data_IF_989723402756
#
_entry.id   IF_989723402756
#
_cell.length_a   1.000
_cell.length_b   1.000
_cell.length_c   1.000
_cell.angle_alpha   90.00
_cell.angle_beta   90.00
_cell.angle_gamma   90.00
#
_symmetry.space_group_name_H-M   'P 1'
#
loop_
_entity.id
_entity.type
_entity.pdbx_description
1 polymer ?
#
# COMPACT_ATOMS: atom_id res chain seq x y z
N UNK A 1 13.92 8.76 20.22
CA UNK A 1 14.72 8.18 22.06
C UNK A 1 14.57 7.02 21.68
N UNK A 2 15.61 6.43 21.26
CA UNK A 2 15.74 4.61 21.48
C UNK A 2 15.57 4.17 22.92
N UNK A 3 14.47 4.18 23.09
CA UNK A 3 14.26 3.36 24.33
C UNK A 3 14.58 1.94 24.70
N UNK A 4 15.10 2.01 25.93
CA UNK A 4 15.73 0.65 26.90
C UNK A 4 14.67 0.09 26.72
N UNK A 5 14.82 -1.66 26.18
CA UNK A 5 13.48 -3.01 26.09
C UNK A 5 13.01 -2.84 27.95
N UNK A 6 11.80 -2.60 28.13
CA UNK A 6 11.37 -3.18 29.19
C UNK A 6 12.42 -4.79 30.03
N UNK A 7 12.97 -4.62 30.85
CA UNK A 7 13.46 -5.71 31.52
C UNK A 7 13.02 -6.27 32.39
N UNK A 8 12.74 -8.07 32.46
CA UNK A 8 11.71 -8.23 33.22
C UNK A 8 12.13 -8.38 34.64
N UNK A 9 13.81 -7.97 35.30
CA UNK A 9 14.66 -7.98 36.21
C UNK A 9 13.54 -6.53 36.90
N UNK A 10 12.86 -5.93 36.44
CA UNK A 10 12.46 -4.69 37.30
C UNK A 10 11.03 -4.16 36.66
N UNK A 11 10.52 -5.78 36.48
CA UNK A 11 8.87 -5.72 36.35
C UNK A 11 8.20 -6.67 37.43
N UNK A 12 7.11 -6.65 37.75
CA UNK A 12 5.93 -7.34 38.34
C UNK A 12 6.40 -8.73 37.83
N UNK A 13 6.39 -10.23 38.72
CA UNK A 13 6.31 -11.30 37.69
C UNK A 13 5.44 -12.33 36.27
N UNK A 14 4.60 -10.80 36.74
CA UNK A 14 3.31 -11.49 35.01
C UNK A 14 3.88 -10.74 33.82
N UNK A 15 4.42 -10.10 33.36
CA UNK A 15 4.68 -9.62 32.47
C UNK A 15 5.86 -9.89 31.24
N UNK A 16 5.75 -11.16 30.48
CA UNK A 16 6.54 -11.90 29.30
C UNK A 16 6.74 -10.90 28.36
N UNK A 17 7.16 -9.99 28.26
CA UNK A 17 7.37 -9.24 26.95
C UNK A 17 8.03 -9.45 26.07
N UNK A 18 7.91 -10.40 24.93
CA UNK A 18 8.60 -10.64 23.67
C UNK A 18 8.96 -9.36 23.17
N UNK A 19 10.28 -8.99 23.22
CA UNK A 19 10.90 -8.07 22.05
C UNK A 19 10.30 -7.73 21.23
N UNK A 20 9.66 -6.31 21.36
CA UNK A 20 8.44 -5.54 20.28
C UNK A 20 10.16 -6.28 18.78
N UNK A 21 9.05 -6.49 17.98
CA UNK A 21 9.43 -6.84 16.79
C UNK A 21 9.26 -5.56 15.98
N UNK A 22 10.83 -4.79 14.88
CA UNK A 22 10.31 -3.58 14.48
C UNK A 22 8.44 -3.92 13.71
N UNK A 23 7.86 -2.72 14.20
CA UNK A 23 6.68 -2.73 13.32
C UNK A 23 6.39 -2.85 11.52
N UNK A 24 6.16 -3.92 10.87
CA UNK A 24 6.46 -4.23 9.61
C UNK A 24 6.15 -2.57 8.77
N UNK A 25 6.67 -2.32 7.89
CA UNK A 25 5.70 -1.42 6.86
C UNK A 25 4.52 -2.10 5.90
N UNK A 26 3.31 -0.91 5.49
CA UNK A 26 2.94 -1.31 4.59
C UNK A 26 2.36 -0.67 4.00
N UNK A 27 2.68 -0.94 2.30
CA UNK A 27 2.80 0.01 1.38
C UNK A 27 1.28 -0.79 0.27
N UNK A 28 0.67 0.71 0.20
CA UNK A 28 -1.09 0.34 -0.60
C UNK A 28 -0.72 1.25 -2.36
N UNK A 29 -0.93 0.26 -2.93
CA UNK A 29 -1.17 1.13 -4.44
C UNK A 29 -2.69 1.12 -4.88
N UNK A 30 -3.50 1.76 -5.14
CA UNK A 30 -4.72 2.11 -5.73
C UNK A 30 -4.89 2.84 -7.06
N UNK A 31 -5.09 1.31 -8.24
CA UNK A 31 -5.66 1.56 -9.18
C UNK A 31 -7.38 2.21 -9.66
N UNK A 32 -7.34 2.22 -10.83
CA UNK A 32 -8.57 2.73 -11.26
C UNK A 32 -9.24 2.28 -11.82
N UNK A 33 -10.71 1.98 -12.43
CA UNK A 33 -12.06 2.01 -13.59
C UNK A 33 -11.66 0.76 -13.27
N UNK A 34 -11.54 -0.54 -12.22
CA UNK A 34 -12.04 -1.81 -12.10
C UNK A 34 -10.92 -2.69 -12.82
N UNK A 35 -11.02 -4.14 -13.07
CA UNK A 35 -10.63 -5.05 -13.67
C UNK A 35 -11.55 -6.14 -14.63
N UNK A 36 -10.95 -6.72 -15.79
CA UNK A 36 -11.82 -7.64 -16.53
C UNK A 36 -12.06 -9.02 -15.60
N UNK A 37 -12.48 -8.87 -15.52
CA UNK A 37 -13.33 -10.26 -14.63
C UNK A 37 -14.79 -10.89 -14.64
N UNK A 38 -15.27 -11.77 -14.32
CA UNK A 38 -16.72 -12.55 -14.71
C UNK A 38 -17.64 -11.64 -14.05
N UNK A 39 -18.28 -11.18 -14.71
CA UNK A 39 -19.83 -10.74 -14.11
C UNK A 39 -20.25 -10.14 -15.45
N UNK A 40 -20.88 -8.77 -15.01
CA UNK A 40 -21.72 -7.62 -15.69
C UNK A 40 -20.54 -6.97 -16.31
N UNK A 41 -20.87 -6.27 -17.29
CA UNK A 41 -20.43 -4.97 -17.50
C UNK A 41 -21.44 -3.35 -18.00
N UNK A 42 -21.26 -2.42 -18.47
CA UNK A 42 -22.76 -1.83 -18.67
C UNK A 42 -23.02 -2.12 -20.54
N UNK A 43 -22.00 -2.51 -20.78
CA UNK A 43 -22.33 -2.57 -22.44
C UNK A 43 -22.26 -4.10 -22.93
N UNK A 44 -22.01 -4.95 -21.87
CA UNK A 44 -21.71 -6.69 -22.11
C UNK A 44 -22.73 -7.35 -20.75
N UNK A 45 -23.70 -8.59 -20.89
CA UNK A 45 -24.18 -9.16 -20.26
C UNK A 45 -23.07 -9.90 -19.53
N UNK A 46 -21.86 -10.33 -19.99
CA UNK A 46 -20.92 -11.27 -19.30
C UNK A 46 -19.71 -11.10 -19.56
N UNK A 47 -18.89 -11.05 -18.48
CA UNK A 47 -17.53 -10.63 -19.01
C UNK A 47 -16.57 -11.65 -19.07
N UNK A 48 -15.56 -11.51 -19.67
CA UNK A 48 -14.88 -12.88 -19.66
C UNK A 48 -13.99 -12.89 -17.68
N UNK A 49 -13.61 -14.04 -17.19
CA UNK A 49 -12.73 -14.03 -16.93
C UNK A 49 -10.70 -14.14 -17.02
N UNK A 50 -10.38 -12.55 -16.78
CA UNK A 50 -9.54 -12.07 -17.18
C UNK A 50 -8.26 -12.19 -16.19
N UNK A 51 -8.46 -11.40 -14.96
CA UNK A 51 -8.13 -11.09 -13.71
C UNK A 51 -7.39 -12.45 -12.46
N UNK A 52 -8.26 -12.96 -12.32
CA UNK A 52 -7.79 -13.71 -11.17
C UNK A 52 -7.28 -15.57 -11.48
N UNK A 53 -6.19 -15.65 -10.75
CA UNK A 53 -5.89 -16.45 -11.10
C UNK A 53 -7.12 -18.22 -11.56
N UNK A 54 -6.48 -18.76 -12.05
CA UNK A 54 -7.30 -19.91 -12.71
C UNK A 54 -8.14 -21.07 -11.41
N UNK A 55 -7.49 -20.81 -10.30
CA UNK A 55 -7.95 -21.84 -9.28
C UNK A 55 -7.16 -21.53 -7.66
N UNK A 56 -8.49 -20.85 -7.02
CA UNK A 56 -8.33 -21.07 -5.48
C UNK A 56 -7.23 -22.18 -5.03
N UNK A 57 -6.71 -21.53 -3.75
CA UNK A 57 -5.66 -22.61 -3.20
C UNK A 57 -4.51 -22.25 -3.48
N UNK A 58 -2.99 -23.04 -3.33
CA UNK A 58 -2.01 -22.86 -3.36
C UNK A 58 -1.25 -22.44 -4.60
N UNK A 59 -0.57 -20.96 -4.81
CA UNK A 59 -0.11 -20.19 -5.23
C UNK A 59 1.24 -20.77 -5.66
N UNK A 60 1.29 -21.20 -7.49
CA UNK A 60 3.10 -21.48 -7.65
C UNK A 60 3.21 -20.43 -8.75
N UNK A 61 4.66 -20.58 -9.37
CA UNK A 61 4.98 -19.89 -9.95
C UNK A 61 4.29 -20.70 -11.54
N UNK A 62 4.22 -21.99 -11.48
CA UNK A 62 3.99 -22.92 -12.74
C UNK A 62 2.51 -22.48 -12.89
N UNK A 63 2.18 -22.51 -11.86
CA UNK A 63 0.63 -22.50 -12.11
C UNK A 63 0.33 -21.01 -12.55
N UNK A 64 0.71 -19.99 -11.94
CA UNK A 64 0.77 -18.78 -12.58
C UNK A 64 1.61 -18.35 -13.75
N UNK A 65 2.51 -19.10 -13.98
CA UNK A 65 3.02 -18.60 -15.35
C UNK A 65 2.22 -19.53 -16.67
N UNK A 66 1.19 -20.28 -16.15
CA UNK A 66 0.55 -21.16 -17.36
C UNK A 66 -0.44 -19.89 -17.61
N UNK A 67 -0.88 -19.24 -16.01
CA UNK A 67 -2.36 -18.18 -15.85
C UNK A 67 -1.99 -16.96 -17.24
N UNK A 68 -0.57 -16.53 -17.60
CA UNK A 68 -0.05 -15.63 -17.79
C UNK A 68 -0.50 -15.34 -19.03
N UNK A 69 -0.95 -15.92 -20.16
CA UNK A 69 -1.36 -15.78 -21.12
C UNK A 69 -2.93 -15.08 -21.45
N UNK A 70 -3.88 -15.54 -20.27
CA UNK A 70 -5.01 -15.66 -20.05
C UNK A 70 -5.50 -14.74 -18.73
N UNK A 71 -4.81 -14.35 -17.96
CA UNK A 71 -5.16 -13.76 -16.36
C UNK A 71 -4.16 -12.64 -16.27
N UNK A 72 -4.53 -11.61 -15.59
CA UNK A 72 -3.32 -10.58 -15.79
C UNK A 72 -2.25 -11.13 -14.15
N UNK A 73 -3.39 -11.66 -13.56
CA UNK A 73 -2.36 -12.02 -12.26
C UNK A 73 -0.65 -12.53 -12.45
N UNK A 74 -1.21 -13.36 -13.70
CA UNK A 74 0.08 -13.99 -13.93
C UNK A 74 1.58 -13.64 -14.27
N UNK A 75 1.42 -11.90 -14.65
CA UNK A 75 2.46 -11.35 -14.85
C UNK A 75 3.35 -11.06 -13.13
N UNK A 76 2.65 -11.72 -12.08
CA UNK A 76 3.05 -11.76 -10.88
C UNK A 76 3.56 -13.18 -10.45
N UNK A 77 3.62 -14.10 -11.23
CA UNK A 77 4.46 -15.43 -11.23
C UNK A 77 5.60 -15.57 -10.46
N UNK A 78 6.93 -14.66 -10.42
CA UNK A 78 7.79 -14.55 -10.10
C UNK A 78 7.44 -14.65 -8.19
N UNK A 79 6.52 -14.15 -7.90
CA UNK A 79 6.59 -13.86 -6.56
C UNK A 79 5.14 -14.69 -6.22
N UNK A 80 4.69 -15.98 -6.72
CA UNK A 80 3.91 -16.88 -6.69
C UNK A 80 3.74 -16.85 -5.19
N UNK A 81 4.46 -17.43 -4.09
CA UNK A 81 5.02 -18.16 -3.19
C UNK A 81 5.17 -17.07 -1.80
N UNK A 82 4.70 -15.65 -2.43
CA UNK A 82 5.12 -14.67 -1.55
C UNK A 82 3.85 -13.80 -1.59
N UNK A 83 2.83 -13.89 -2.30
CA UNK A 83 1.49 -13.42 -2.71
C UNK A 83 -0.02 -13.52 -1.88
N UNK A 84 -0.44 -13.29 -1.53
CA UNK A 84 -1.99 -13.82 -1.32
C UNK A 84 -2.79 -13.01 -1.80
N UNK A 85 -3.40 -13.43 -2.61
CA UNK A 85 -4.60 -12.84 -3.48
C UNK A 85 -5.61 -13.49 -2.87
N UNK A 86 -6.87 -12.33 -2.57
CA UNK A 86 -8.02 -12.12 -1.96
C UNK A 86 -9.11 -11.79 -3.15
N UNK A 87 -10.22 -12.36 -3.34
CA UNK A 87 -11.36 -12.41 -4.44
C UNK A 87 -12.17 -12.23 -2.58
N UNK A 88 -13.46 -11.43 -3.21
CA UNK A 88 -14.28 -11.53 -2.56
C UNK A 88 -14.97 -10.44 -1.36
N UNK A 89 -13.69 -9.15 -1.68
CA UNK A 89 -13.57 -8.20 -0.91
C UNK A 89 -14.91 -6.69 -1.31
N UNK A 90 -15.69 -6.55 -0.52
CA UNK A 90 -16.67 -5.70 -0.97
C UNK A 90 -16.49 -4.15 -0.19
N UNK A 91 -16.68 -3.20 -0.80
CA UNK A 91 -17.15 -1.78 -0.36
C UNK A 91 -18.85 -2.10 0.36
N UNK A 92 -18.57 -1.07 1.41
CA UNK A 92 -20.05 -1.36 2.21
C UNK A 92 -21.13 -0.11 1.73
N UNK A 93 -20.76 0.74 1.30
CA UNK A 93 -22.14 1.63 0.52
C UNK A 93 -22.23 2.07 -1.16
N UNK A 94 -23.52 2.02 -0.99
CA UNK A 94 -23.51 2.10 -2.64
C UNK A 94 -23.14 3.83 -3.12
N UNK A 95 -22.57 4.09 -4.08
CA UNK A 95 -22.81 5.40 -4.36
C UNK A 95 -23.81 6.53 -4.43
N UNK A 96 -23.66 7.77 -4.45
CA UNK A 96 -24.61 8.71 -4.07
C UNK A 96 -24.33 9.45 -5.05
N UNK A 97 -23.59 9.51 -6.33
CA UNK A 97 -23.54 10.77 -7.33
C UNK A 97 -22.18 9.58 -8.44
N UNK A 98 -21.01 10.13 -8.20
CA UNK A 98 -19.90 9.49 -9.07
C UNK A 98 -19.60 8.17 -8.45
N UNK A 99 -19.70 6.93 -9.00
CA UNK A 99 -19.05 5.62 -8.58
C UNK A 99 -17.56 5.26 -8.43
N UNK A 100 -16.91 6.08 -8.86
CA UNK A 100 -15.77 6.31 -9.24
C UNK A 100 -15.24 6.56 -7.61
N UNK A 101 -15.92 8.35 -7.51
CA UNK A 101 -15.71 9.30 -6.24
C UNK A 101 -15.64 8.53 -4.87
N UNK A 102 -16.89 7.45 -5.06
CA UNK A 102 -17.42 7.25 -3.97
C UNK A 102 -16.35 5.85 -3.56
N UNK A 103 -16.51 5.34 -4.49
CA UNK A 103 -15.13 3.95 -4.31
C UNK A 103 -14.14 4.44 -3.68
N UNK A 104 -13.44 5.24 -4.27
CA UNK A 104 -11.86 6.21 -3.67
C UNK A 104 -12.05 6.60 -2.62
N UNK A 105 -13.63 7.03 -1.90
CA UNK A 105 -13.83 7.37 -0.56
C UNK A 105 -14.13 6.09 0.61
N UNK A 106 -14.38 5.16 0.11
CA UNK A 106 -14.26 4.10 0.83
C UNK A 106 -13.49 3.44 0.78
N UNK A 107 -12.34 3.02 -0.33
CA UNK A 107 -11.31 1.90 -0.22
C UNK A 107 -10.83 1.70 0.57
N UNK A 108 -9.99 2.50 1.27
CA UNK A 108 -9.33 2.66 2.31
C UNK A 108 -9.93 3.37 3.92
N UNK A 109 -11.52 3.61 4.07
CA UNK A 109 -11.76 4.44 5.37
C UNK A 109 -13.28 2.94 5.59
N UNK A 110 -13.58 2.37 4.86
CA UNK A 110 -14.46 1.93 4.85
C UNK A 110 -15.65 3.01 5.52
N UNK A 111 -15.76 3.45 5.35
CA UNK A 111 -16.65 4.67 5.94
C UNK A 111 -17.76 5.45 4.65
N UNK A 112 -19.11 5.92 5.53
CA UNK A 112 -20.07 6.64 4.56
C UNK A 112 -19.71 7.59 3.78
N UNK A 113 -20.49 7.99 2.75
CA UNK A 113 -19.82 8.93 1.88
C UNK A 113 -20.81 10.74 1.93
N UNK A 114 -20.44 11.42 2.04
CA UNK A 114 -21.51 12.34 1.56
C UNK A 114 -21.96 11.79 0.46
N UNK A 115 -24.08 12.38 0.76
CA UNK A 115 -25.27 12.72 -0.05
C UNK A 115 -24.87 13.36 -1.37
N UNK A 116 -25.01 13.07 -2.74
CA UNK A 116 -25.24 14.28 -3.75
C UNK A 116 -24.32 14.76 -4.37
N UNK A 117 -23.34 14.14 -3.96
CA UNK A 117 -22.10 14.69 -4.64
C UNK A 117 -21.63 13.77 -5.82
N UNK A 118 -21.10 14.43 -7.09
CA UNK A 118 -20.01 14.19 -7.89
C UNK A 118 -18.79 13.96 -7.47
N UNK A 119 -18.78 14.71 -6.29
CA UNK A 119 -17.43 14.34 -5.74
C UNK A 119 -17.21 14.23 -4.48
N UNK A 120 -17.21 12.90 -3.91
CA UNK A 120 -18.01 12.24 -2.52
C UNK A 120 -17.10 12.15 -1.98
N UNK A 121 -16.92 12.54 -0.43
CA UNK A 121 -16.07 12.48 0.35
C UNK A 121 -16.42 11.38 1.52
N UNK A 122 -15.57 10.69 2.27
CA UNK A 122 -15.56 10.01 3.66
C UNK A 122 -15.83 10.44 4.74
N UNK A 123 -16.87 9.83 5.60
CA UNK A 123 -17.57 10.14 6.93
C UNK A 123 -16.55 9.81 7.50
N UNK A 124 -15.15 9.16 7.16
CA UNK A 124 -14.40 8.83 8.69
C UNK A 124 -12.75 8.70 8.11
N UNK A 125 -11.63 8.59 8.91
CA UNK A 125 -10.58 8.64 8.92
C UNK A 125 -10.08 7.54 7.64
N UNK A 126 -8.89 7.37 7.25
CA UNK A 126 -8.28 6.50 6.57
C UNK A 126 -7.57 5.53 7.11
N UNK A 127 -7.33 3.97 6.67
CA UNK A 127 -6.23 3.05 7.70
C UNK A 127 -5.04 3.41 7.35
N UNK A 128 -4.26 4.31 6.72
CA UNK A 128 -3.03 5.05 6.56
C UNK A 128 -2.89 5.90 7.09
N UNK A 129 -4.22 6.89 7.88
CA UNK A 129 -4.12 7.90 8.74
C UNK A 129 -3.91 7.47 10.21
N UNK A 130 -4.49 6.43 10.48
CA UNK A 130 -4.65 5.61 11.36
C UNK A 130 -2.97 4.76 12.10
N UNK A 131 -2.81 4.23 10.87
CA UNK A 131 -1.81 3.45 11.23
C UNK A 131 -0.54 4.36 11.12
N UNK A 132 -0.64 5.68 10.86
CA UNK A 132 0.69 6.94 10.81
C UNK A 132 0.65 7.27 11.98
N UNK A 133 -0.47 7.50 12.53
CA UNK A 133 -0.50 8.19 14.08
C UNK A 133 -0.28 7.31 15.12
N UNK A 134 -0.21 5.88 14.70
CA UNK A 134 -0.13 5.39 15.82
C UNK A 134 1.63 4.14 16.15
N UNK A 135 1.83 4.31 14.21
CA UNK A 135 3.69 3.41 13.98
C UNK A 135 4.86 4.75 13.36
N UNK A 136 4.09 5.78 13.17
CA UNK A 136 4.97 6.71 12.15
C UNK A 136 6.24 7.16 13.37
N UNK A 137 7.24 7.10 12.73
CA UNK A 137 8.43 8.24 13.68
C UNK A 137 7.82 9.50 13.93
N UNK A 138 7.99 9.89 15.55
CA UNK A 138 7.72 11.38 15.40
C UNK A 138 6.41 12.13 15.10
N UNK A 139 4.95 11.52 14.81
CA UNK A 139 3.92 11.85 14.58
C UNK A 139 3.70 12.55 12.88
N UNK A 140 4.93 12.13 12.14
CA UNK A 140 5.16 11.84 10.53
C UNK A 140 4.18 11.18 10.16
N UNK A 141 3.21 12.17 9.12
CA UNK A 141 1.69 11.72 8.02
C UNK A 141 2.38 10.89 7.27
N UNK A 142 1.23 10.14 6.85
CA UNK A 142 1.64 9.12 5.98
C UNK A 142 2.13 9.68 4.68
N UNK A 143 3.08 8.36 4.03
CA UNK A 143 3.75 9.29 2.66
C UNK A 143 2.10 8.88 1.38
N UNK A 144 1.61 9.74 0.88
CA UNK A 144 0.53 9.69 0.26
C UNK A 144 0.98 10.35 -0.93
N UNK A 145 0.70 9.70 -2.31
CA UNK A 145 1.24 9.89 -3.73
C UNK A 145 0.32 9.73 -4.71
N UNK A 146 0.65 10.36 -5.64
CA UNK A 146 -0.55 10.52 -6.71
C UNK A 146 -0.05 10.33 -7.53
N UNK A 147 -0.27 9.41 -9.12
CA UNK A 147 0.49 9.45 -10.06
C UNK A 147 -0.67 9.11 -11.44
N UNK A 148 -1.63 10.78 -11.54
CA UNK A 148 -2.55 11.06 -12.55
C UNK A 148 -2.49 11.82 -13.33
N UNK A 149 -3.94 12.05 -14.43
CA UNK A 149 -3.79 13.56 -15.24
C UNK A 149 -4.16 14.91 -14.64
N UNK A 150 -4.26 14.83 -13.38
CA UNK A 150 -5.01 16.00 -12.99
C UNK A 150 -4.08 17.34 -13.34
N UNK A 151 -4.95 17.75 -14.11
CA UNK A 151 -4.63 19.48 -14.55
C UNK A 151 -5.46 20.32 -13.45
N UNK A 152 -4.51 21.38 -12.21
CA UNK A 152 -5.30 22.29 -11.76
C UNK A 152 -6.21 23.45 -12.35
N UNK A 153 -7.55 23.49 -12.34
CA UNK A 153 -8.41 24.12 -12.95
C UNK A 153 -9.39 23.69 -13.71
N UNK A 154 -9.06 22.19 -14.21
CA UNK A 154 -10.07 21.30 -15.08
C UNK A 154 -11.39 21.43 -14.88
N UNK A 155 -12.16 20.69 -15.65
CA UNK A 155 -13.67 20.99 -15.57
C UNK A 155 -13.82 19.23 -14.53
N UNK A 156 -14.89 19.74 -13.44
CA UNK A 156 -15.39 18.52 -12.49
C UNK A 156 -14.91 17.65 -12.38
N UNK A 157 -14.33 16.79 -13.82
CA UNK A 157 -13.80 15.45 -13.42
C UNK A 157 -12.44 15.19 -13.53
N UNK A 158 -11.43 16.30 -13.32
CA UNK A 158 -9.75 16.39 -13.41
C UNK A 158 -9.81 16.24 -11.72
N UNK A 159 -10.32 16.10 -11.20
CA UNK A 159 -9.99 16.17 -9.45
C UNK A 159 -9.45 14.70 -9.70
N UNK A 160 -8.29 14.79 -8.38
CA UNK A 160 -7.73 13.43 -8.02
C UNK A 160 -8.99 12.69 -6.92
N UNK A 161 -9.26 11.61 -7.19
CA UNK A 161 -9.68 10.51 -6.47
C UNK A 161 -8.94 9.97 -5.00
N UNK A 162 -9.96 11.12 -3.98
CA UNK A 162 -9.09 10.66 -2.66
C UNK A 162 -9.23 9.81 -1.70
N UNK A 163 -8.38 8.40 -1.62
CA UNK A 163 -8.42 7.96 -0.94
C UNK A 163 -7.87 7.52 0.50
N UNK A 164 -6.95 9.16 0.78
CA UNK A 164 -6.51 9.42 2.11
C UNK A 164 -7.47 9.77 2.69
N UNK A 165 -7.43 10.28 4.29
CA UNK A 165 -8.52 11.14 4.93
C UNK A 165 -7.86 11.46 6.04
N UNK A 166 -7.61 12.44 6.86
CA UNK A 166 -7.35 13.08 7.82
C UNK A 166 -8.16 12.94 9.18
N UNK A 167 -8.98 13.30 8.42
CA UNK A 167 -10.49 13.05 9.53
C UNK A 167 -11.96 13.35 8.70
N UNK A 168 -13.02 13.19 8.80
CA UNK A 168 -14.33 13.15 8.39
C UNK A 168 -14.40 14.58 7.08
N UNK A 169 -14.87 13.92 5.99
CA UNK A 169 -14.54 15.03 4.94
C UNK A 169 -13.36 15.79 4.40
N UNK A 170 -12.08 15.46 5.14
CA UNK A 170 -10.85 15.98 4.93
C UNK A 170 -10.12 15.22 4.39
N UNK A 171 -9.98 15.05 3.04
CA UNK A 171 -8.80 14.42 2.32
C UNK A 171 -7.58 15.01 2.07
N UNK A 172 -6.34 14.05 2.55
CA UNK A 172 -5.24 14.09 2.27
C UNK A 172 -4.88 14.92 1.24
N UNK A 173 -4.07 15.80 1.07
CA UNK A 173 -3.22 16.59 -0.05
C UNK A 173 -2.70 15.36 -0.33
N UNK A 174 -2.31 14.98 -2.12
CA UNK A 174 -1.38 14.58 -2.70
C UNK A 174 0.07 15.01 -2.93
N UNK A 175 1.15 14.02 -2.86
CA UNK A 175 2.24 14.72 -2.97
C UNK A 175 2.69 14.09 -4.43
N UNK A 176 2.29 14.75 -5.72
CA UNK A 176 1.99 14.95 -7.12
C UNK A 176 3.17 14.73 -7.98
N UNK A 177 4.28 15.48 -7.38
CA UNK A 177 5.71 14.94 -7.79
C UNK A 177 6.53 14.38 -7.11
N UNK A 178 7.24 13.48 -7.97
CA UNK A 178 8.11 12.45 -7.54
C UNK A 178 9.04 13.25 -7.05
N UNK A 179 9.69 14.54 -7.39
CA UNK A 179 10.58 15.02 -6.71
C UNK A 179 10.38 15.80 -5.29
N UNK A 180 9.04 16.32 -5.30
CA UNK A 180 8.85 16.59 -4.10
C UNK A 180 8.66 15.94 -3.03
N UNK A 181 8.19 14.38 -3.19
CA UNK A 181 8.12 13.07 -2.75
C UNK A 181 9.97 12.98 -2.39
N UNK A 182 10.80 12.55 -3.21
CA UNK A 182 11.75 12.80 -2.77
C UNK A 182 12.34 13.55 -2.28
N UNK A 183 12.65 15.21 -2.18
CA UNK A 183 12.91 15.88 -1.45
C UNK A 183 12.48 16.04 -0.09
N UNK A 184 10.86 15.48 0.55
CA UNK A 184 10.18 15.13 1.43
C UNK A 184 10.76 13.92 2.39
N UNK A 185 11.52 12.76 1.47
CA UNK A 185 12.17 11.96 2.40
C UNK A 185 13.15 11.77 2.88
N UNK A 186 14.02 12.75 2.33
CA UNK A 186 15.76 13.07 2.10
C UNK A 186 15.62 14.48 3.38
N UNK A 187 14.53 15.05 3.66
CA UNK A 187 14.41 16.44 4.60
C UNK A 187 14.32 17.13 3.95
N UNK A 188 14.97 17.75 2.78
CA UNK A 188 15.53 18.89 2.18
C UNK A 188 13.88 20.21 1.67
N UNK A 189 13.32 20.87 3.02
CA UNK A 189 12.69 21.83 2.59
C UNK A 189 13.29 23.03 2.13
N UNK A 190 13.34 23.22 0.94
CA UNK A 190 14.00 24.31 0.13
C UNK A 190 13.68 24.35 -1.03
N UNK A 191 12.87 25.72 -1.02
CA UNK A 191 13.06 26.02 -3.14
C UNK A 191 14.28 26.85 -3.27
N UNK A 192 14.78 26.05 -3.84
CA UNK A 192 16.26 26.95 -4.93
C UNK A 192 17.60 25.79 -4.23
N UNK A 193 18.17 25.15 -5.29
CA UNK A 193 19.29 24.75 -5.95
C UNK A 193 19.81 23.94 -5.30
N UNK A 194 20.73 23.47 -6.90
CA UNK A 194 21.61 22.17 -7.11
C UNK A 194 22.30 21.76 -5.78
N UNK A 195 21.97 20.55 -5.31
CA UNK A 195 22.48 19.64 -3.83
C UNK A 195 22.32 18.11 -4.12
N UNK A 196 22.44 17.73 -5.30
CA UNK A 196 22.84 16.40 -5.39
C UNK A 196 23.96 15.68 -4.37
N UNK A 197 24.91 15.86 -4.04
CA UNK A 197 25.55 15.33 -3.11
C UNK A 197 25.87 15.64 -1.52
N UNK A 198 24.59 16.84 -1.38
CA UNK A 198 24.67 17.64 -0.38
C UNK A 198 23.08 16.75 0.59
N UNK A 199 22.55 16.15 -0.37
CA UNK A 199 21.09 15.45 0.41
C UNK A 199 21.64 14.13 0.89
N UNK A 200 22.23 13.21 -0.15
CA UNK A 200 23.21 11.97 0.08
C UNK A 200 24.12 11.81 1.48
N UNK A 201 24.28 13.04 1.59
CA UNK A 201 25.28 13.84 3.24
C UNK A 201 24.28 13.77 4.38
N UNK A 202 23.06 14.43 3.88
CA UNK A 202 22.18 14.60 5.11
C UNK A 202 21.61 13.42 5.45
N UNK A 203 20.97 12.10 4.50
CA UNK A 203 20.74 10.47 5.03
C UNK A 203 21.69 9.60 5.60
N UNK A 204 23.40 10.21 5.20
CA UNK A 204 24.00 9.30 5.55
C UNK A 204 24.72 10.43 7.33
N UNK A 205 24.66 11.83 7.46
CA UNK A 205 24.61 12.77 8.66
C UNK A 205 23.48 11.96 9.83
N UNK A 206 22.23 11.60 9.26
CA UNK A 206 21.25 11.09 9.86
C UNK A 206 21.87 9.79 10.27
N UNK A 207 21.62 9.16 9.29
CA UNK A 207 22.57 7.52 9.78
C UNK A 207 23.94 7.87 10.84
N UNK A 208 24.98 8.36 10.72
CA UNK A 208 25.89 8.69 11.10
C UNK A 208 25.55 9.36 12.95
N UNK A 209 24.86 10.22 13.17
CA UNK A 209 23.99 10.86 13.95
C UNK A 209 23.11 9.47 14.90
N UNK A 210 22.62 8.34 14.29
CA UNK A 210 22.03 7.35 15.13
C UNK A 210 23.47 6.93 15.46
N UNK A 211 24.63 6.55 14.76
CA UNK A 211 25.47 5.41 14.78
C UNK A 211 26.03 6.31 16.25
N UNK A 212 26.25 7.55 16.08
CA UNK A 212 26.91 8.40 17.03
C UNK A 212 25.81 8.32 18.33
N UNK A 213 24.46 7.82 18.55
CA UNK A 213 24.21 8.01 19.43
C UNK A 213 24.11 6.39 20.20
N UNK A 214 24.08 5.68 19.52
CA UNK A 214 24.50 3.75 19.82
C UNK A 214 25.64 3.82 20.02
N UNK A 215 26.73 4.53 19.91
CA UNK A 215 28.21 4.28 20.16
C UNK A 215 28.14 5.07 21.73
N UNK A 216 27.91 6.09 21.40
CA UNK A 216 27.87 6.91 23.24
C UNK A 216 26.75 6.02 24.14
N UNK A 217 25.73 5.33 24.02
CA UNK A 217 24.77 4.41 25.07
C UNK A 217 25.26 2.99 25.21
N UNK A 218 26.65 2.92 24.20
CA UNK A 218 27.26 1.13 24.01
C UNK A 218 28.03 1.21 25.66
N UNK A 219 28.84 1.81 25.96
CA UNK A 219 29.35 1.47 27.54
C UNK A 219 28.26 1.13 28.44
N UNK A 220 27.64 2.37 29.06
CA UNK A 220 25.90 2.09 29.71
C UNK A 220 25.57 0.56 28.91
N UNK A 221 25.30 0.26 28.04
CA UNK A 221 24.47 -1.01 27.81
C UNK A 221 25.53 -2.09 28.04
N UNK A 222 26.68 -2.13 27.44
CA UNK A 222 27.90 -3.26 28.00
C UNK A 222 27.89 -3.08 29.64
N UNK A 223 27.71 -2.16 30.28
CA UNK A 223 27.99 -1.86 31.89
C UNK A 223 26.65 -2.72 32.45
N UNK A 224 25.59 -2.60 31.73
CA UNK A 224 24.31 -3.08 31.93
C UNK A 224 24.23 -5.10 31.78
N UNK A 225 24.45 -5.32 30.81
CA UNK A 225 24.91 -6.58 30.55
C UNK A 225 25.83 -7.47 31.65
N UNK A 226 27.07 -6.84 31.83
CA UNK A 226 27.87 -7.33 32.90
C UNK A 226 27.28 -7.04 34.44
N UNK A 227 26.01 -6.64 34.40
CA UNK A 227 25.40 -6.72 35.76
C UNK A 227 24.81 -8.10 36.20
N UNK A 228 25.28 -8.91 37.38
CA UNK A 228 24.98 -10.44 37.97
C UNK A 228 23.39 -10.59 38.44
N UNK A 229 22.86 -9.51 38.64
CA UNK A 229 21.43 -9.57 39.18
C UNK A 229 20.54 -9.87 37.60
N UNK A 230 21.39 -9.22 36.43
CA UNK A 230 20.06 -9.62 35.49
C UNK A 230 19.73 -10.81 35.08
N UNK A 231 18.18 -11.37 35.37
CA UNK A 231 17.86 -13.10 34.67
C UNK A 231 18.71 -12.85 33.26
N UNK A 232 18.51 -14.40 32.80
CA UNK A 232 19.03 -15.39 31.48
C UNK A 232 18.13 -14.30 30.34
N UNK A 233 16.84 -14.35 30.72
CA UNK A 233 15.93 -13.66 30.34
C UNK A 233 16.10 -12.22 29.63
N UNK A 234 16.48 -11.31 30.61
CA UNK A 234 16.46 -9.94 30.30
C UNK A 234 17.89 -9.84 29.69
N UNK A 235 18.92 -10.38 29.94
CA UNK A 235 20.19 -10.40 29.06
C UNK A 235 19.89 -10.88 27.49
N UNK A 236 18.80 -11.94 27.20
CA UNK A 236 18.96 -12.62 25.69
C UNK A 236 18.06 -11.10 25.25
N UNK A 237 16.88 -10.30 26.16
CA UNK A 237 16.50 -9.02 25.71
C UNK A 237 17.36 -8.02 25.11
N UNK A 238 17.93 -7.57 26.19
CA UNK A 238 19.25 -6.86 25.97
C UNK A 238 19.61 -6.82 24.76
N UNK A 239 20.44 -8.27 24.73
CA UNK A 239 21.43 -8.36 23.41
C UNK A 239 20.43 -9.10 22.14
N UNK A 240 19.32 -9.13 22.07
CA UNK A 240 18.42 -9.32 20.82
C UNK A 240 17.72 -7.81 20.45
N UNK A 241 17.43 -6.84 21.50
CA UNK A 241 17.53 -5.13 21.29
C UNK A 241 19.24 -4.47 20.71
N UNK A 242 20.35 -5.16 21.31
CA UNK A 242 21.11 -4.62 20.86
C UNK A 242 21.50 -5.20 19.33
N UNK A 243 21.14 -6.10 19.11
CA UNK A 243 21.46 -7.16 17.61
C UNK A 243 20.45 -6.31 16.56
N UNK A 244 18.98 -5.84 16.99
CA UNK A 244 18.02 -5.38 15.94
C UNK A 244 18.81 -3.96 15.92
N UNK A 245 18.98 -3.15 16.70
CA UNK A 245 19.79 -1.59 16.71
C UNK A 245 20.62 -1.88 15.76
N UNK A 246 22.10 -2.72 15.97
CA UNK A 246 23.12 -3.27 14.83
C UNK A 246 22.61 -3.79 13.89
N UNK A 247 21.31 -4.31 13.33
CA UNK A 247 21.21 -4.95 12.04
C UNK A 247 20.54 -3.70 11.45
N UNK A 248 19.32 -2.59 12.24
CA UNK A 248 19.86 -1.37 11.30
C UNK A 248 20.84 -0.54 10.82
N UNK A 249 21.85 -0.61 12.28
CA UNK A 249 23.21 0.48 11.40
C UNK A 249 24.04 -0.34 10.62
N UNK A 250 23.81 -1.58 10.42
CA UNK A 250 24.47 -2.77 9.08
C UNK A 250 23.49 -2.24 7.61
N UNK A 251 22.21 -2.51 8.07
CA UNK A 251 21.36 -1.60 6.89
C UNK A 251 21.58 -0.52 6.29
N UNK A 252 22.18 0.37 6.94
CA UNK A 252 21.86 1.44 6.96
C UNK A 252 23.43 2.18 6.32
N UNK A 253 24.16 1.00 6.41
CA UNK A 253 25.70 1.33 6.76
C UNK A 253 26.05 0.10 5.29
N UNK A 254 25.55 -0.68 5.14
CA UNK A 254 25.97 -1.94 4.37
C UNK A 254 25.16 -1.54 2.82
N UNK A 255 24.02 -1.23 2.75
CA UNK A 255 23.15 -0.42 1.79
C UNK A 255 22.98 0.60 1.46
N UNK A 256 23.61 1.07 0.48
CA UNK A 256 23.79 2.38 -0.30
C UNK A 256 22.29 2.77 -0.39
N UNK A 257 21.85 2.75 0.77
CA UNK A 257 20.01 3.82 0.43
C UNK A 257 20.31 4.84 -0.40
N UNK A 258 20.77 4.84 -1.71
CA UNK A 258 20.77 5.89 -2.65
C UNK A 258 19.60 5.95 -3.53
N UNK A 259 19.49 7.11 -4.00
CA UNK A 259 18.43 7.10 -5.29
C UNK A 259 19.26 7.72 -6.07
N UNK A 260 19.57 6.44 -7.35
CA UNK A 260 20.26 7.17 -8.61
C UNK A 260 20.46 8.49 -8.88
N UNK A 261 21.14 9.08 -9.18
CA UNK A 261 21.16 10.84 -9.52
C UNK A 261 20.49 10.66 -10.90
N UNK A 262 20.29 9.64 -11.48
CA UNK A 262 19.90 9.75 -12.94
C UNK A 262 18.42 9.75 -12.64
N UNK A 263 17.80 9.18 -11.86
CA UNK A 263 16.38 9.37 -11.50
C UNK A 263 15.83 10.71 -10.77
N UNK A 264 17.16 10.89 -9.52
CA UNK A 264 16.48 12.37 -9.28
C UNK A 264 16.70 13.46 -10.39
N UNK A 265 17.62 13.50 -11.54
CA UNK A 265 17.57 14.73 -12.28
C UNK A 265 16.36 14.34 -13.48
N UNK A 266 15.86 12.94 -13.39
CA UNK A 266 14.80 12.81 -13.78
C UNK A 266 13.50 13.05 -13.28
N UNK A 267 13.34 12.98 -11.93
CA UNK A 267 12.43 13.60 -11.27
C UNK A 267 12.31 14.73 -11.32
N UNK A 268 13.29 15.86 -11.34
CA UNK A 268 13.22 17.25 -11.52
C UNK A 268 13.20 17.72 -12.97
N UNK A 269 13.46 16.57 -13.97
CA UNK A 269 12.88 17.12 -15.32
C UNK A 269 11.17 17.17 -15.22
N UNK A 270 10.81 15.91 -14.43
CA UNK A 270 9.51 15.94 -14.62
C UNK A 270 8.32 16.99 -13.17
N UNK A 271 9.19 17.70 -12.56
CA UNK A 271 8.53 18.70 -11.89
C UNK A 271 7.70 19.66 -12.33
N UNK A 272 7.97 20.05 -13.13
CA UNK A 272 7.18 21.13 -13.76
C UNK A 272 6.07 20.59 -14.83
N UNK A 273 6.37 19.51 -15.12
CA UNK A 273 5.29 19.32 -16.24
C UNK A 273 4.64 17.13 -15.50
N UNK A 274 4.07 17.25 -13.94
CA UNK A 274 4.21 16.10 -13.84
C UNK A 274 3.32 14.82 -14.22
N UNK A 275 2.20 15.83 -15.15
CA UNK A 275 0.99 15.01 -15.62
C UNK A 275 1.01 14.76 -17.22
N UNK A 276 2.17 15.04 -18.25
CA UNK A 276 2.01 14.76 -19.23
C UNK A 276 1.97 13.36 -19.51
N UNK A 277 1.26 13.11 -20.43
CA UNK A 277 0.54 11.67 -20.82
C UNK A 277 2.17 10.97 -20.85
N UNK A 278 2.77 11.34 -21.42
CA UNK A 278 4.60 10.84 -21.79
C UNK A 278 5.30 10.30 -20.65
N UNK A 279 4.94 11.19 -19.51
CA UNK A 279 5.89 11.17 -18.05
C UNK A 279 5.30 10.37 -17.56
N UNK A 280 3.90 9.70 -17.32
CA UNK A 280 3.51 9.47 -16.21
C UNK A 280 3.80 8.06 -16.19
N UNK A 281 4.34 6.63 -16.92
CA UNK A 281 4.50 5.91 -16.51
C UNK A 281 6.06 5.37 -16.20
N UNK A 282 6.69 6.84 -16.20
CA UNK A 282 8.34 6.87 -15.38
C UNK A 282 7.68 7.48 -14.23
N UNK A 283 6.82 8.25 -13.87
CA UNK A 283 6.60 8.99 -12.76
C UNK A 283 6.01 7.94 -11.43
N UNK A 284 4.84 6.93 -12.50
CA UNK A 284 4.42 5.53 -11.80
C UNK A 284 5.79 5.07 -10.92
N UNK A 285 6.52 4.81 -11.78
CA UNK A 285 7.76 3.92 -11.05
C UNK A 285 8.64 4.66 -10.47
N UNK A 286 8.96 5.92 -10.67
CA UNK A 286 9.72 6.35 -9.39
C UNK A 286 8.75 6.78 -8.12
N UNK A 287 7.98 6.79 -8.70
CA UNK A 287 7.30 6.88 -6.97
C UNK A 287 7.26 5.55 -6.13
N UNK A 288 7.20 3.85 -7.03
CA UNK A 288 7.35 2.93 -6.38
C UNK A 288 8.61 2.89 -5.77
N UNK A 289 9.92 3.33 -6.24
CA UNK A 289 11.03 3.38 -5.68
C UNK A 289 11.47 4.50 -4.95
N UNK A 290 10.63 5.43 -4.62
CA UNK A 290 10.47 6.17 -3.41
C UNK A 290 9.55 5.49 -2.45
N UNK A 291 8.57 4.65 -2.34
CA UNK A 291 7.69 4.09 -1.43
C UNK A 291 9.14 2.82 -1.08
N UNK A 292 9.54 2.09 -1.46
CA UNK A 292 10.32 1.43 -1.02
C UNK A 292 11.73 2.21 -0.24
N UNK A 293 12.11 3.14 -0.67
CA UNK A 293 13.26 3.58 -0.43
C UNK A 293 12.66 3.99 1.00
N UNK A 294 11.58 4.74 1.67
CA UNK A 294 10.59 5.18 2.09
C UNK A 294 10.70 3.74 3.36
N UNK A 295 10.21 3.30 3.05
CA UNK A 295 9.95 1.67 3.85
C UNK A 295 11.39 1.39 4.26
N UNK A 296 12.82 1.45 3.44
CA UNK A 296 14.28 0.87 3.82
C UNK A 296 14.74 2.00 4.96
N UNK A 297 14.63 3.12 4.44
CA UNK A 297 15.17 4.22 5.43
C UNK A 297 13.94 4.55 6.50
N UNK A 298 13.06 3.95 6.71
CA UNK A 298 12.52 4.19 8.00
C UNK A 298 11.32 5.24 7.97
N UNK A 299 11.16 5.91 6.79
CA UNK A 299 10.73 7.20 7.07
C UNK A 299 9.39 7.66 7.18
N UNK A 300 8.41 6.38 6.44
CA UNK A 300 6.98 6.27 6.94
C UNK A 300 6.93 4.62 6.96
N UNK A 301 6.03 4.10 7.68
CA UNK A 301 5.94 2.96 8.36
C UNK A 301 4.11 2.78 6.84
N UNK A 302 3.95 3.53 6.90
CA UNK A 302 2.59 3.71 5.28
C UNK A 302 2.70 4.31 4.45
N UNK A 303 2.68 3.89 3.57
CA UNK A 303 2.57 4.80 2.15
C UNK A 303 1.50 4.18 1.20
N UNK A 304 1.03 5.14 0.58
CA UNK A 304 0.15 5.41 -0.22
C UNK A 304 -0.04 5.75 -2.07
N UNK A 305 0.02 5.02 -3.09
CA UNK A 305 -0.27 5.54 -4.27
C UNK A 305 -1.28 5.12 -4.84
N UNK A 306 -1.84 6.53 -5.50
CA UNK A 306 -3.08 6.44 -5.74
C UNK A 306 -2.36 6.56 -7.57
N UNK A 307 -3.26 5.65 -8.60
CA UNK A 307 -2.42 5.51 -9.89
C UNK A 307 -3.65 6.11 -10.70
N UNK A 308 -4.05 7.18 -11.26
CA UNK A 308 -5.18 7.74 -12.06
C UNK A 308 -6.14 8.46 -11.39
N UNK A 309 -6.74 9.76 -11.73
CA UNK A 309 -7.48 10.08 -11.35
C UNK A 309 -9.09 10.07 -10.62
N UNK A 310 -9.99 10.36 -10.28
CA UNK A 310 -11.29 10.11 -10.59
C UNK A 310 -11.58 8.98 -11.37
N UNK A 311 -11.52 8.97 -12.31
CA UNK A 311 -11.62 8.48 -13.88
C UNK A 311 -11.14 7.98 -14.70
N UNK A 312 -9.78 8.22 -14.30
CA UNK A 312 -8.48 7.71 -14.87
C UNK A 312 -8.26 8.15 -16.69
N UNK A 313 -8.68 9.43 -17.14
CA UNK A 313 -9.14 10.21 -18.30
C UNK A 313 -7.18 9.72 -18.82
N UNK A 314 -6.15 8.51 -18.62
CA UNK A 314 -4.97 8.14 -18.81
C UNK A 314 -5.38 7.73 -20.75
N UNK A 315 -4.48 8.35 -21.80
CA UNK A 315 -4.49 7.72 -23.11
C UNK A 315 -3.68 6.54 -23.09
N UNK A 316 -4.21 4.97 -22.92
CA UNK A 316 -3.15 3.89 -23.78
C UNK A 316 -3.53 3.69 -24.90
N UNK A 317 -2.56 3.35 -25.46
CA UNK A 317 -2.23 2.68 -26.80
C UNK A 317 -2.03 1.03 -26.71
N UNK A 318 -3.39 0.52 -27.76
CA UNK A 318 -3.42 -1.21 -28.01
C UNK A 318 -3.33 -1.60 -29.06
N UNK A 319 -2.55 -2.04 -29.79
CA UNK A 319 -2.67 -2.72 -31.45
C UNK A 319 -2.52 -1.42 -31.87
N UNK A 320 -2.14 -0.18 -32.18
CA UNK A 320 -2.48 0.28 -32.68
C UNK A 320 -3.76 1.29 -32.74
N UNK A 321 -4.46 0.60 -31.26
CA UNK A 321 -5.77 1.76 -30.68
C UNK A 321 -5.49 2.69 -29.74
N UNK A 322 -5.62 3.95 -29.85
CA UNK A 322 -5.45 5.03 -28.58
C UNK A 322 -6.95 5.32 -27.96
N UNK A 323 -6.76 5.21 -26.75
CA UNK A 323 -8.37 5.46 -26.11
C UNK A 323 -8.06 5.53 -24.68
N UNK A 324 -8.99 6.20 -24.05
CA UNK A 324 -8.81 6.62 -22.39
C UNK A 324 -8.96 5.91 -21.67
N UNK A 325 -8.36 5.16 -20.49
CA UNK A 325 -8.62 3.70 -19.49
C UNK A 325 -10.50 3.90 -19.49
N UNK A 326 -11.20 5.22 -19.27
CA UNK A 326 -12.26 5.02 -18.70
C UNK A 326 -13.26 4.62 -19.69
N UNK A 327 -13.29 4.76 -21.32
CA UNK A 327 -13.56 4.92 -22.21
C UNK A 327 -13.50 3.63 -22.63
N UNK A 328 -12.62 2.70 -22.17
CA UNK A 328 -11.99 1.39 -22.24
C UNK A 328 -12.53 0.74 -21.37
N UNK A 329 -12.29 1.12 -20.41
CA UNK A 329 -13.41 0.02 -18.63
C UNK A 329 -14.98 0.07 -19.31
N UNK A 330 -15.49 0.65 -19.69
CA UNK A 330 -16.89 0.85 -19.86
C UNK A 330 -17.65 0.57 -21.53
N UNK A 331 -16.47 -0.28 -22.11
CA UNK A 331 -16.63 -1.05 -23.48
C UNK A 331 -17.20 -0.12 -24.54
N UNK A 332 -16.74 1.30 -24.50
CA UNK A 332 -17.26 2.05 -25.57
C UNK A 332 -16.29 2.28 -26.58
N UNK A 333 -15.38 1.39 -26.77
CA UNK A 333 -14.14 1.47 -28.02
C UNK A 333 -14.15 0.07 -27.98
N UNK A 334 -13.75 -0.43 -29.51
CA UNK A 334 -13.20 -1.72 -30.43
C UNK A 334 -12.31 -2.62 -29.60
N UNK A 335 -12.31 -3.94 -28.86
CA UNK A 335 -11.95 -4.60 -28.63
C UNK A 335 -11.47 -4.00 -27.58
N UNK A 336 -12.56 -3.52 -26.52
CA UNK A 336 -12.52 -3.22 -24.97
C UNK A 336 -11.78 -4.34 -24.00
N UNK A 337 -12.34 -5.26 -24.80
CA UNK A 337 -12.04 -6.30 -23.40
C UNK A 337 -10.70 -7.16 -23.28
N UNK A 338 -10.63 -7.27 -24.48
CA UNK A 338 -8.48 -7.50 -24.76
C UNK A 338 -7.85 -6.04 -24.50
N UNK A 339 -8.07 -4.65 -24.35
CA UNK A 339 -7.78 -3.52 -24.25
C UNK A 339 -7.38 -3.41 -22.83
N UNK A 340 -8.58 -3.88 -21.96
CA UNK A 340 -8.48 -3.27 -20.95
C UNK A 340 -7.36 -4.57 -19.66
N UNK A 341 -7.92 -5.82 -20.44
CA UNK A 341 -7.06 -6.97 -20.17
C UNK A 341 -5.40 -6.32 -20.07
N UNK A 342 -5.25 -5.98 -21.64
CA UNK A 342 -3.84 -5.06 -21.75
C UNK A 342 -3.47 -4.13 -20.55
N UNK A 343 -4.37 -3.57 -20.23
CA UNK A 343 -3.82 -2.56 -19.15
C UNK A 343 -4.15 -2.69 -17.85
N UNK A 344 -4.74 -3.91 -17.38
CA UNK A 344 -4.83 -4.66 -16.15
C UNK A 344 -3.16 -5.61 -15.81
N UNK A 345 -2.49 -5.91 -16.86
CA UNK A 345 -1.26 -6.50 -17.13
C UNK A 345 -0.28 -5.33 -16.90
N UNK A 346 -0.41 -4.60 -17.37
CA UNK A 346 0.28 -3.25 -17.20
C UNK A 346 0.24 -2.60 -15.77
N UNK A 347 -0.90 -2.49 -15.21
CA UNK A 347 -0.84 -2.19 -13.48
C UNK A 347 -0.28 -3.01 -12.84
N UNK A 348 -0.80 -4.46 -13.11
CA UNK A 348 0.23 -5.31 -12.54
C UNK A 348 1.75 -5.54 -12.41
N UNK A 349 2.05 -5.21 -13.52
CA UNK A 349 3.51 -5.06 -14.05
C UNK A 349 4.00 -3.95 -13.01
N UNK A 350 3.38 -2.38 -13.04
CA UNK A 350 4.05 -1.58 -12.02
C UNK A 350 3.86 -2.11 -10.34
N UNK A 351 2.95 -2.77 -10.31
CA UNK A 351 3.01 -3.39 -8.77
C UNK A 351 3.83 -4.73 -8.48
N UNK A 352 4.54 -5.33 -9.70
CA UNK A 352 5.79 -6.35 -9.70
C UNK A 352 6.50 -5.02 -9.94
N UNK A 353 6.99 -4.35 -10.63
CA UNK A 353 8.22 -3.21 -10.19
C UNK A 353 8.55 -2.67 -8.61
N UNK A 354 7.23 -2.48 -8.07
CA UNK A 354 7.58 -2.37 -6.31
C UNK A 354 7.51 -3.50 -5.81
N UNK A 355 7.59 -4.80 -6.29
CA UNK A 355 7.57 -5.85 -5.88
C UNK A 355 9.45 -6.23 -5.55
N UNK A 356 9.99 -6.09 -6.97
CA UNK A 356 11.74 -6.01 -7.59
C UNK A 356 12.06 -5.02 -6.27
N UNK A 357 11.53 -4.13 -6.16
CA UNK A 357 12.67 -3.21 -5.48
C UNK A 357 12.79 -3.55 -3.98
N UNK A 358 11.28 -3.96 -3.50
CA UNK A 358 11.37 -4.45 -2.05
C UNK A 358 12.35 -4.86 -1.88
N UNK A 359 12.20 -6.10 -2.57
CA UNK A 359 13.28 -7.42 -2.66
C UNK A 359 14.78 -7.29 -3.16
N UNK A 360 14.93 -5.81 -3.64
CA UNK A 360 16.35 -5.71 -3.70
C UNK A 360 17.27 -4.98 -2.40
N UNK A 361 16.15 -5.00 -1.67
CA UNK A 361 16.95 -4.35 -0.41
C UNK A 361 17.06 -4.94 0.39
N UNK A 362 18.29 -5.60 0.65
CA UNK A 362 18.63 -6.62 2.11
C UNK A 362 18.43 -6.58 3.68
N UNK A 363 17.97 -7.07 4.27
CA UNK A 363 18.24 -6.80 5.60
C UNK A 363 18.70 -7.97 6.22
N UNK A 364 19.38 -7.81 7.73
CA UNK A 364 20.13 -9.04 8.15
C UNK A 364 18.48 -10.17 8.47
N UNK A 365 17.50 -9.95 8.65
CA UNK A 365 16.35 -10.94 8.53
C UNK A 365 15.97 -10.91 7.15
N UNK A 366 16.45 -10.63 5.85
CA UNK A 366 16.30 -11.03 4.59
C UNK A 366 15.63 -10.06 3.70
N UNK A 367 15.10 -10.48 2.80
CA UNK A 367 14.66 -9.77 1.67
C UNK A 367 13.86 -8.23 2.44
N UNK A 368 13.61 -6.74 2.10
CA UNK A 368 12.74 -5.93 3.18
C UNK A 368 11.40 -6.32 2.80
N UNK A 369 11.03 -6.85 1.58
CA UNK A 369 9.64 -7.29 1.62
C UNK A 369 8.87 -8.23 2.77
N UNK A 370 9.57 -9.24 3.45
CA UNK A 370 9.56 -10.13 3.79
C UNK A 370 9.14 -9.39 5.54
N UNK A 371 9.36 -8.24 5.77
CA UNK A 371 8.99 -7.21 6.89
C UNK A 371 7.85 -6.82 6.81
N UNK A 372 7.39 -6.38 5.40
CA UNK A 372 5.99 -5.68 5.46
C UNK A 372 4.96 -6.57 4.67
N UNK A 373 4.37 -5.46 4.06
CA UNK A 373 3.53 -5.94 2.98
C UNK A 373 2.78 -4.71 1.98
N UNK A 374 2.91 -5.04 0.73
CA UNK A 374 2.64 -4.53 -0.25
C UNK A 374 1.68 -4.80 -0.81
N UNK A 375 0.42 -4.12 -1.23
CA UNK A 375 -1.19 -4.27 -1.27
C UNK A 375 -1.08 -3.88 -3.12
N UNK A 376 -1.44 -4.12 -3.78
CA UNK A 376 -2.42 -3.62 -5.17
C UNK A 376 -4.09 -3.81 -4.65
N UNK A 377 -4.68 -3.20 -5.20
CA UNK A 377 -6.05 -2.93 -4.69
C UNK A 377 -6.80 -1.88 -5.64
N UNK A 378 -8.18 -1.85 -6.08
CA UNK A 378 -8.44 -1.04 -7.13
C UNK A 378 -9.75 -0.62 -6.40
N UNK A 379 -10.16 0.55 -7.01
CA UNK A 379 -11.08 1.45 -6.34
C UNK A 379 -12.53 0.97 -6.78
N UNK A 380 -12.59 0.14 -8.10
CA UNK A 380 -14.28 -0.41 -8.43
C UNK A 380 -13.74 -1.82 -8.61
N UNK A 381 -14.46 -2.79 -8.48
CA UNK A 381 -14.60 -4.21 -9.01
C UNK A 381 -13.96 -4.54 -10.46
N UNK A 382 -14.69 -3.50 -11.25
CA UNK A 382 -15.14 -3.83 -13.21
C UNK A 382 -15.35 -2.45 -13.52
N UNK A 383 -15.38 -2.17 -14.90
CA UNK A 383 -16.05 -1.20 -15.42
C UNK A 383 -17.37 -0.86 -15.47
N UNK A 384 -18.01 -1.84 -14.98
CA UNK A 384 -19.63 -1.06 -14.16
C UNK A 384 -19.55 -0.81 -13.21
N UNK A 385 -18.68 -0.36 -12.24
CA UNK A 385 -18.58 0.46 -11.19
C UNK A 385 -19.07 -0.44 -9.91
N UNK A 386 -18.87 -1.70 -10.37
CA UNK A 386 -18.99 -2.84 -8.98
C UNK A 386 -18.13 -2.41 -7.96
N UNK A 387 -19.01 -2.19 -6.82
CA UNK A 387 -18.12 -2.45 -5.37
C UNK A 387 -18.20 -3.89 -5.02
N UNK A 388 -18.77 -4.73 -5.37
CA UNK A 388 -18.70 -6.51 -4.78
C UNK A 388 -17.14 -7.05 -5.74
N UNK A 389 -16.44 -7.82 -5.04
CA UNK A 389 -15.43 -8.43 -5.77
C UNK A 389 -14.21 -7.92 -6.36
N UNK A 390 -14.31 -6.28 -5.14
CA UNK A 390 -12.47 -5.45 -5.42
C UNK A 390 -11.27 -6.43 -5.41
N UNK A 391 -10.26 -6.20 -6.44
CA UNK A 391 -9.44 -6.61 -6.40
C UNK A 391 -8.56 -6.19 -5.52
N UNK A 392 -8.03 -7.49 -4.95
CA UNK A 392 -6.91 -7.33 -3.69
C UNK A 392 -5.63 -8.11 -3.57
N UNK A 393 -4.63 -7.44 -3.91
CA UNK A 393 -3.72 -8.95 -4.40
C UNK A 393 -2.57 -8.14 -3.07
N UNK A 394 -1.44 -8.98 -2.18
CA UNK A 394 -0.77 -8.53 -1.41
C UNK A 394 0.18 -9.57 -1.65
N UNK A 395 1.46 -9.06 -1.36
CA UNK A 395 2.78 -9.67 -1.12
C UNK A 395 3.76 -9.41 -0.04
N UNK A 396 3.91 -10.29 0.98
CA UNK A 396 4.95 -10.36 2.06
C UNK A 396 3.87 -10.45 3.53
N UNK A 397 4.61 -10.90 4.31
CA UNK A 397 3.49 -11.52 5.56
C UNK A 397 3.60 -10.46 6.89
N UNK A 398 3.90 -9.62 6.72
CA UNK A 398 3.65 -8.34 8.08
C UNK A 398 4.68 -8.92 9.35
N UNK A 399 5.97 -9.47 8.80
CA UNK A 399 6.61 -10.58 10.12
C UNK A 399 5.45 -11.50 10.40
N UNK A 400 5.13 -12.14 9.73
CA UNK A 400 4.57 -13.47 10.12
C UNK A 400 3.33 -13.14 10.30
N UNK A 401 2.24 -12.34 9.89
CA UNK A 401 1.07 -11.67 10.24
C UNK A 401 -0.06 -12.16 9.23
N UNK A 402 0.59 -12.18 8.21
CA UNK A 402 -0.19 -13.19 7.13
C UNK A 402 0.06 -13.98 6.22
N UNK A 403 -0.92 -15.06 6.23
CA UNK A 403 -0.41 -16.35 4.85
C UNK A 403 0.31 -15.62 3.48
N UNK A 404 1.02 -16.49 3.06
CA UNK A 404 1.56 -16.19 1.68
C UNK A 404 1.29 -17.55 0.67
N UNK A 405 1.54 -17.36 -0.38
CA UNK A 405 1.48 -18.07 -1.47
C UNK A 405 0.20 -19.29 -1.95
N UNK A 406 -1.01 -18.16 -1.64
CA UNK A 406 -2.47 -18.78 -1.57
C UNK A 406 -3.39 -17.49 -2.40
N UNK A 407 -4.29 -17.91 -3.12
CA UNK A 407 -5.25 -17.71 -3.66
C UNK A 407 -6.71 -17.59 -2.89
N UNK A 408 -7.24 -17.03 -2.00
CA UNK A 408 -8.00 -17.34 -1.05
C UNK A 408 -9.69 -16.44 -2.05
N UNK A 409 -10.78 -17.26 -1.55
CA UNK A 409 -12.06 -16.62 -2.43
C UNK A 409 -12.53 -16.65 -0.43
N UNK A 410 -13.03 -14.95 -0.18
CA UNK A 410 -13.54 -14.92 1.23
C UNK A 410 -15.01 -14.66 1.12
N UNK A 411 -15.58 -14.75 0.12
CA UNK A 411 -17.05 -14.62 -0.22
C UNK A 411 -17.42 -15.26 -1.55
N UNK A 412 -18.70 -14.86 -1.93
CA UNK A 412 -19.16 -15.59 -3.79
C UNK A 412 -18.44 -14.88 -4.27
N UNK A 413 -17.35 -14.00 -4.58
CA UNK A 413 -17.04 -13.73 -5.81
C UNK A 413 -18.03 -13.17 -6.93
N UNK A 414 -19.23 -13.31 -6.40
CA UNK A 414 -20.01 -13.20 -7.43
C UNK A 414 -20.88 -11.65 -7.62
N UNK A 415 -20.47 -10.83 -8.80
CA UNK A 415 -21.73 -9.78 -8.42
C UNK A 415 -22.80 -10.22 -8.47
N UNK A 416 -23.81 -8.98 -7.41
CA UNK A 416 -25.41 -9.02 -7.63
C UNK A 416 -25.69 -9.02 -8.52
N UNK A 417 -26.71 -9.64 -9.36
CA UNK A 417 -27.54 -8.87 -10.63
C UNK A 417 -27.85 -7.79 -10.39
N UNK A 418 -27.58 -7.02 -11.43
CA UNK A 418 -27.52 -5.51 -11.70
C UNK A 418 -27.22 -4.62 -10.56
N UNK A 419 -25.96 -5.38 -10.47
CA UNK A 419 -25.34 -4.49 -9.51
C UNK A 419 -24.51 -3.22 -10.39
N UNK A 420 -25.05 -2.47 -11.13
CA UNK A 420 -24.79 -1.32 -11.93
C UNK A 420 -24.82 0.45 -11.22
N UNK A 421 -23.43 0.76 -11.11
CA UNK A 421 -23.57 2.05 -10.88
C UNK A 421 -23.22 2.10 -9.20
N UNK A 422 -22.15 1.26 -9.10
CA UNK A 422 -21.48 1.02 -7.61
C UNK A 422 -22.18 0.79 -6.46
N UNK A 423 -23.37 -0.17 -6.46
CA UNK A 423 -23.77 -0.92 -5.23
C UNK A 423 -23.33 -1.57 -4.74
N UNK A 424 -23.07 -0.99 -3.76
CA UNK A 424 -21.99 -2.41 -2.42
C UNK A 424 -22.82 -3.40 -2.70
N UNK A 425 -22.29 -4.84 -2.23
CA UNK A 425 -22.85 -6.19 -1.73
C UNK A 425 -23.60 -6.46 -0.81
N UNK A 426 -24.55 -7.04 -1.20
CA UNK A 426 -25.72 -7.54 -0.07
C UNK A 426 -25.46 -8.38 1.00
N UNK A 427 -24.26 -8.36 1.67
CA UNK A 427 -23.42 -9.15 2.69
C UNK A 427 -23.04 -10.58 2.53
N UNK A 428 -23.37 -10.86 1.39
CA UNK A 428 -22.96 -12.22 0.68
C UNK A 428 -21.23 -12.48 0.60
N UNK A 429 -20.76 -11.56 0.66
CA UNK A 429 -19.15 -11.11 0.58
C UNK A 429 -18.54 -9.89 1.92
N UNK A 430 -17.28 -10.46 1.96
CA UNK A 430 -16.74 -9.68 2.89
C UNK A 430 -16.41 -8.05 3.00
N UNK A 431 -16.83 -7.12 4.12
CA UNK A 431 -16.51 -5.82 4.36
C UNK A 431 -15.29 -5.77 3.68
N UNK A 432 -15.17 -4.87 3.10
CA UNK A 432 -13.66 -4.16 2.99
C UNK A 432 -12.73 -3.60 4.46
N UNK A 433 -13.64 -3.54 5.49
CA UNK A 433 -13.28 -2.88 6.74
C UNK A 433 -13.13 -4.29 8.05
N UNK A 434 -12.97 -5.36 7.47
CA UNK A 434 -12.66 -6.50 8.16
C UNK A 434 -10.97 -6.81 7.23
N UNK A 435 -10.79 -6.25 6.09
CA UNK A 435 -8.95 -6.47 5.41
C UNK A 435 -8.17 -5.17 6.25
N UNK A 436 -9.22 -4.16 6.12
CA UNK A 436 -8.52 -2.68 7.27
C UNK A 436 -8.43 -3.38 8.53
N UNK A 437 -9.32 -3.93 9.33
CA UNK A 437 -8.66 -4.29 10.41
C UNK A 437 -7.40 -5.54 10.70
N UNK A 438 -7.62 -6.43 9.28
CA UNK A 438 -6.03 -6.76 9.35
C UNK A 438 -4.84 -6.05 9.06
N UNK A 439 -4.76 -5.09 8.23
CA UNK A 439 -3.68 -4.25 8.27
C UNK A 439 -3.41 -3.75 9.90
N UNK A 440 -4.59 -2.66 10.17
CA UNK A 440 -4.35 -2.67 11.77
C UNK A 440 -3.41 -3.10 12.50
N UNK A 441 -4.08 -4.43 12.75
CA UNK A 441 -3.49 -5.71 13.26
C UNK A 441 -2.23 -6.07 13.30
N UNK A 442 -1.82 -6.02 11.35
CA UNK A 442 -1.11 -6.49 11.17
C UNK A 442 0.24 -5.22 11.69
N UNK A 443 -0.38 -4.21 11.42
CA UNK A 443 0.64 -2.73 12.10
C UNK A 443 0.84 -2.52 13.23
N UNK A 444 0.17 -4.08 14.32
CA UNK A 444 0.75 -3.51 15.87
C UNK A 444 -0.40 -2.47 16.56
N UNK A 445 -0.85 -1.87 15.35
CA UNK A 445 -2.19 -0.86 16.42
C UNK A 445 -3.03 -1.65 16.87
N UNK A 446 -3.71 -1.59 18.05
CA UNK A 446 -4.15 -2.24 19.01
C UNK A 446 -5.55 -0.79 19.56
N UNK A 447 -6.37 -1.10 19.85
CA UNK A 447 -7.71 -0.90 20.86
C UNK A 447 -6.77 -0.27 22.24
N UNK A 448 -7.90 0.85 22.75
CA UNK A 448 -7.56 1.37 24.47
C UNK A 448 -7.29 -0.43 25.07
N UNK A 449 -6.56 -0.57 25.98
CA UNK A 449 -6.63 -1.55 26.69
C UNK A 449 -5.59 -2.93 25.99
N UNK A 450 -4.85 -2.63 24.56
CA UNK A 450 -4.23 -3.55 24.10
C UNK A 450 -5.07 -4.64 23.05
N UNK A 451 -6.00 -4.57 23.60
CA UNK A 451 -7.01 -5.73 22.25
C UNK A 451 -7.35 -5.34 21.31
N UNK A 452 -6.75 -6.26 20.01
CA UNK A 452 -6.69 -6.55 19.09
C UNK A 452 -7.66 -5.24 17.64
N UNK A 453 -7.74 -4.60 16.98
CA UNK A 453 -8.51 -3.71 15.93
C UNK A 453 -8.86 -4.43 15.45
N UNK A 454 -11.10 -4.91 15.66
CA UNK A 454 -11.97 -5.13 14.72
C UNK A 454 -13.19 -4.51 14.32
N UNK A 455 -12.94 -3.18 14.90
CA UNK A 455 -13.93 -1.77 14.19
C UNK A 455 -13.57 -0.94 13.42
N UNK A 456 -12.77 -0.70 12.67
CA UNK A 456 -12.48 -0.05 12.10
C UNK A 456 -13.66 0.13 10.71
N UNK A 457 -13.29 1.43 10.39
CA UNK A 457 -14.82 2.07 9.34
C UNK A 457 -15.85 2.46 10.07
N UNK A 458 -17.37 2.32 9.72
CA UNK A 458 -18.24 2.84 10.04
C UNK A 458 -18.90 1.91 10.91
N UNK A 459 -19.41 2.85 12.03
CA UNK A 459 -19.90 1.78 13.02
C UNK A 459 -20.84 0.74 12.98
N UNK A 460 -21.46 1.17 12.21
CA UNK A 460 -22.96 0.11 11.70
C UNK A 460 -22.42 -1.36 11.16
N UNK A 461 -20.99 -1.30 10.59
CA UNK A 461 -20.41 -2.04 9.98
C UNK A 461 -20.37 -3.63 10.85
N UNK A 462 -20.33 -4.75 10.16
CA UNK A 462 -20.16 -5.89 10.60
C UNK A 462 -18.44 -5.87 11.38
N UNK A 463 -18.39 -5.91 12.95
CA UNK A 463 -16.92 -5.98 13.26
C UNK A 463 -16.24 -7.65 13.02
N UNK A 464 -15.09 -7.12 13.65
CA UNK A 464 -14.00 -8.32 13.40
C UNK A 464 -13.22 -8.29 11.81
N UNK A 465 -12.28 -9.14 12.01
CA UNK A 465 -10.96 -9.62 10.70
C UNK A 465 -11.65 -11.01 9.90
N UNK A 466 -10.68 -10.85 8.76
CA UNK A 466 -10.51 -11.91 7.78
C UNK A 466 -9.97 -12.99 8.86
N UNK A 467 -10.29 -14.15 9.33
CA UNK A 467 -9.16 -14.70 9.79
C UNK A 467 -8.53 -15.56 8.80
N UNK A 468 -9.24 -15.77 7.95
CA UNK A 468 -8.33 -16.77 6.43
C UNK A 468 -7.31 -15.93 6.01
N UNK A 469 -7.23 -14.88 6.56
CA UNK A 469 -5.91 -13.94 5.91
C UNK A 469 -4.75 -14.23 7.00
N UNK A 470 -4.98 -14.69 8.06
CA UNK A 470 -3.82 -14.56 8.83
C UNK A 470 -2.83 -16.31 8.82
N UNK A 471 -1.21 -16.27 9.66
CA UNK A 471 -1.17 -17.11 9.40
C UNK A 471 -1.17 -17.97 10.37
#
# INVERSE_FOLDING_TARGET
MLGLPLLETFLPREASAQAAARSPFIIIVVGDNGVVQAGVNLSVNAEPERFWPTATGALTTASMTADKVTRSTGELADYAEQLLIVRGINLPYSSNGCSHSAADAQILTAAKITPGSTNCKAMGISVDTAIAKAKNPAGRDPLVLHAGMFSPGGTGFDIPGYVSYITPQQPRVYIDSPYKAYQAIIGVTGTGSTRTSADAQALQRRALRSKSINDILRPQISALLARTDLSTSDRARLDQHLSAIRDIEVTMSTTTLTIPDADVATMKSMDSKPYDQSTRDTAVKLFMDLMAFSAAADYSRIAVLKIGDRIDDHVYTYNGQSAKFHDVSHRQVANAVDFHHYIDRMMLNYYKHLLDKLSSYSTPSGPLLAQGVAIYCNQCATGAHSFSNIPWIQAGTANGYFKKGQYLAVGTGQQPPGSQDGKGGDGSVSGVNKVLNNLLNAAGVTKTGGAPTDDFGEASLPKGILSELKA
#
